data_IF_627776082245
#
_entry.id   IF_627776082245
#
_cell.length_a   1.000
_cell.length_b   1.000
_cell.length_c   1.000
_cell.angle_alpha   90.00
_cell.angle_beta   90.00
_cell.angle_gamma   90.00
#
_symmetry.space_group_name_H-M   'P 1'
#
loop_
_entity.id
_entity.type
_entity.pdbx_description
1 polymer ?
#
# COMPACT_ATOMS: atom_id res chain seq x y z
N UNK A 1 -63.91 -21.98 60.68
CA UNK A 1 -64.03 -23.76 61.37
C UNK A 1 -64.02 -24.09 60.16
N UNK A 2 -63.72 -25.86 60.30
CA UNK A 2 -63.69 -26.61 58.87
C UNK A 2 -65.21 -26.88 58.38
N UNK A 3 -65.81 -26.12 58.15
CA UNK A 3 -67.16 -26.44 57.78
C UNK A 3 -67.01 -25.12 56.52
N UNK A 4 -65.95 -23.77 56.83
CA UNK A 4 -65.98 -22.61 56.26
C UNK A 4 -64.49 -23.26 55.03
N UNK A 5 -63.96 -24.37 55.17
CA UNK A 5 -63.47 -24.82 54.24
C UNK A 5 -63.86 -25.96 53.40
N UNK A 6 -65.09 -26.30 53.28
CA UNK A 6 -65.10 -27.84 52.87
C UNK A 6 -65.68 -27.32 51.53
N UNK A 7 -65.89 -25.95 50.95
CA UNK A 7 -66.25 -25.42 49.71
C UNK A 7 -65.03 -25.41 48.63
N UNK A 8 -64.11 -25.79 49.25
CA UNK A 8 -62.64 -26.04 48.86
C UNK A 8 -62.31 -27.60 48.49
N UNK A 9 -63.21 -28.21 49.38
CA UNK A 9 -63.19 -29.74 48.83
C UNK A 9 -63.82 -30.46 47.31
N UNK A 10 -64.90 -29.58 47.29
CA UNK A 10 -65.52 -30.24 46.02
C UNK A 10 -64.81 -29.99 44.95
N UNK A 11 -65.01 -31.82 44.07
CA UNK A 11 -64.50 -32.54 42.98
C UNK A 11 -64.02 -31.42 41.99
N UNK A 12 -65.44 -30.92 41.49
CA UNK A 12 -65.55 -29.96 40.41
C UNK A 12 -63.81 -28.62 40.56
N UNK A 13 -64.36 -27.85 41.33
CA UNK A 13 -63.52 -27.09 41.48
C UNK A 13 -61.74 -27.64 41.69
N UNK A 14 -61.68 -29.09 42.68
CA UNK A 14 -60.33 -29.38 42.22
C UNK A 14 -59.56 -29.87 40.94
N UNK A 15 -60.91 -30.73 40.01
CA UNK A 15 -60.54 -30.76 38.58
C UNK A 15 -60.13 -29.08 38.01
N UNK A 16 -60.94 -28.29 38.00
CA UNK A 16 -61.28 -27.08 37.51
C UNK A 16 -59.21 -26.37 37.69
N UNK A 17 -58.99 -26.30 38.77
CA UNK A 17 -57.54 -26.09 39.28
C UNK A 17 -56.35 -26.88 38.65
N UNK A 18 -56.80 -27.98 38.82
CA UNK A 18 -55.54 -29.06 38.42
C UNK A 18 -55.50 -29.38 36.89
N UNK A 19 -56.85 -28.18 36.07
CA UNK A 19 -56.94 -27.88 34.63
C UNK A 19 -56.25 -26.96 34.45
N UNK A 20 -56.02 -26.21 35.08
CA UNK A 20 -55.94 -24.85 34.82
C UNK A 20 -54.55 -24.39 34.24
N UNK A 21 -54.20 -23.59 33.18
CA UNK A 21 -52.87 -23.04 32.44
C UNK A 21 -52.12 -22.11 32.97
N UNK A 22 -53.08 -21.21 34.06
CA UNK A 22 -52.46 -20.05 34.88
C UNK A 22 -51.90 -21.09 36.03
N UNK A 23 -50.38 -20.99 35.94
CA UNK A 23 -49.95 -20.88 37.97
C UNK A 23 -50.79 -20.37 39.11
N UNK A 24 -51.46 -21.28 40.08
CA UNK A 24 -51.93 -21.21 41.10
C UNK A 24 -51.81 -21.56 42.47
N UNK A 25 -51.54 -20.90 42.80
CA UNK A 25 -51.22 -20.89 44.64
C UNK A 25 -52.44 -20.56 45.54
N UNK A 26 -52.79 -21.58 46.13
CA UNK A 26 -53.80 -21.86 46.84
C UNK A 26 -53.14 -21.04 48.32
N UNK A 27 -54.07 -20.44 48.95
CA UNK A 27 -54.24 -19.68 49.93
C UNK A 27 -55.22 -19.13 51.22
N UNK A 28 -56.06 -20.68 51.09
CA UNK A 28 -57.36 -20.91 51.63
C UNK A 28 -57.38 -20.95 53.34
N UNK A 29 -56.03 -21.75 53.57
CA UNK A 29 -56.34 -22.23 55.11
C UNK A 29 -54.88 -21.80 55.86
N UNK A 30 -55.15 -22.04 57.09
CA UNK A 30 -54.01 -21.63 57.72
C UNK A 30 -53.03 -22.77 58.11
N UNK A 31 -51.46 -22.64 58.64
CA UNK A 31 -50.36 -24.17 58.14
C UNK A 31 -50.95 -25.23 58.37
N UNK A 32 -52.35 -25.28 59.35
CA UNK A 32 -52.61 -26.78 59.78
C UNK A 32 -53.73 -26.99 58.95
N UNK A 33 -54.47 -26.63 58.01
CA UNK A 33 -55.60 -26.74 57.84
C UNK A 33 -55.27 -26.90 56.30
N UNK A 34 -55.69 -28.64 55.75
CA UNK A 34 -55.43 -29.04 53.99
C UNK A 34 -56.77 -29.04 53.38
N UNK A 35 -57.19 -28.58 52.53
CA UNK A 35 -58.12 -29.21 51.76
C UNK A 35 -57.14 -29.70 50.34
N UNK A 36 -58.46 -30.17 49.38
CA UNK A 36 -58.15 -31.23 48.04
C UNK A 36 -57.78 -29.78 47.65
N UNK A 37 -58.06 -28.39 47.43
CA UNK A 37 -57.73 -27.60 46.00
C UNK A 37 -56.32 -27.53 46.39
N UNK A 38 -55.87 -27.69 48.08
CA UNK A 38 -54.26 -27.38 48.25
C UNK A 38 -53.42 -28.20 47.67
N UNK A 39 -53.82 -29.29 47.38
CA UNK A 39 -53.16 -30.38 46.50
C UNK A 39 -53.17 -30.36 45.42
N UNK A 40 -54.03 -29.40 44.66
CA UNK A 40 -54.30 -29.50 43.52
C UNK A 40 -53.56 -28.15 42.71
N UNK A 41 -53.34 -27.51 43.22
CA UNK A 41 -52.44 -25.98 43.11
C UNK A 41 -51.30 -25.96 43.30
N UNK A 42 -50.60 -25.41 42.30
CA UNK A 42 -48.81 -25.25 41.79
C UNK A 42 -48.32 -25.53 43.14
N UNK A 43 -48.71 -24.16 43.68
CA UNK A 43 -48.08 -23.86 45.44
C UNK A 43 -49.16 -23.43 46.61
N UNK A 44 -49.01 -23.46 47.68
CA UNK A 44 -49.51 -23.91 49.05
C UNK A 44 -49.07 -22.42 49.86
N UNK A 45 -49.82 -21.56 49.98
CA UNK A 45 -49.78 -20.06 50.86
C UNK A 45 -50.40 -20.21 52.33
N UNK A 46 -50.28 -20.12 53.67
CA UNK A 46 -50.77 -20.11 54.61
C UNK A 46 -51.62 -18.98 54.69
N UNK A 47 -51.32 -17.81 54.06
CA UNK A 47 -52.51 -16.46 53.98
C UNK A 47 -52.39 -16.10 52.43
N UNK A 48 -53.39 -15.22 51.96
CA UNK A 48 -53.53 -14.76 50.89
C UNK A 48 -52.44 -13.51 51.02
N UNK A 49 -51.51 -13.26 51.80
CA UNK A 49 -50.33 -12.10 51.95
C UNK A 49 -49.32 -12.77 52.03
N UNK A 50 -49.12 -13.99 51.84
CA UNK A 50 -48.12 -14.86 51.83
C UNK A 50 -48.11 -15.39 49.62
N UNK A 51 -48.97 -15.84 49.97
CA UNK A 51 -49.24 -16.01 48.37
C UNK A 51 -48.98 -14.50 47.42
N UNK A 52 -49.29 -13.59 47.62
CA UNK A 52 -48.62 -12.54 47.02
C UNK A 52 -47.05 -12.09 47.21
N UNK A 53 -46.87 -12.44 48.51
CA UNK A 53 -45.11 -12.44 48.72
C UNK A 53 -44.46 -13.29 47.86
N UNK A 54 -45.05 -14.39 47.75
CA UNK A 54 -44.10 -15.43 46.78
C UNK A 54 -44.37 -15.11 45.29
N UNK A 55 -45.43 -14.49 44.73
CA UNK A 55 -45.97 -14.26 43.58
C UNK A 55 -45.28 -13.15 43.07
N UNK A 56 -44.89 -11.85 43.65
CA UNK A 56 -44.24 -10.66 43.40
C UNK A 56 -42.74 -10.39 43.42
N UNK A 57 -42.01 -10.09 42.52
CA UNK A 57 -40.79 -9.69 43.07
C UNK A 57 -40.68 -8.55 43.74
N UNK A 58 -39.28 -8.87 45.10
CA UNK A 58 -38.92 -7.49 46.21
C UNK A 58 -38.75 -6.58 45.24
N UNK A 59 -38.80 -5.70 45.33
CA UNK A 59 -39.09 -3.95 45.20
C UNK A 59 -37.64 -3.60 45.14
N UNK A 60 -36.88 -3.73 46.12
CA UNK A 60 -35.67 -3.43 46.63
C UNK A 60 -34.76 -4.32 45.74
N UNK A 61 -35.11 -5.23 45.05
CA UNK A 61 -33.88 -6.19 44.52
C UNK A 61 -34.14 -5.90 42.78
N UNK A 62 -35.71 -5.20 42.73
CA UNK A 62 -35.77 -4.39 41.55
C UNK A 62 -35.18 -3.21 41.15
N UNK A 63 -35.42 -2.41 42.22
CA UNK A 63 -34.07 -1.65 42.46
C UNK A 63 -32.64 -1.36 42.41
N UNK A 64 -32.30 -2.35 42.76
CA UNK A 64 -31.03 -2.44 42.96
C UNK A 64 -30.45 -2.79 41.57
N UNK A 65 -31.07 -3.89 40.82
CA UNK A 65 -31.14 -4.27 39.22
C UNK A 65 -31.15 -2.80 38.53
N UNK A 66 -31.97 -2.16 38.51
CA UNK A 66 -32.19 -0.85 37.60
C UNK A 66 -30.92 -0.15 38.08
N UNK A 67 -30.15 -0.20 39.34
CA UNK A 67 -29.36 0.86 39.93
C UNK A 67 -28.21 0.13 38.99
N UNK A 68 -27.61 -0.79 39.34
CA UNK A 68 -26.85 -1.90 38.28
C UNK A 68 -26.92 -1.58 36.80
N UNK A 69 -27.75 -1.43 35.91
CA UNK A 69 -27.94 -1.22 34.18
C UNK A 69 -27.55 -0.24 34.57
N UNK A 70 -28.40 1.64 35.09
CA UNK A 70 -27.64 2.44 35.20
C UNK A 70 -26.12 2.86 35.14
N UNK A 71 -25.61 2.28 36.31
CA UNK A 71 -24.02 2.38 36.36
C UNK A 71 -23.30 1.69 35.30
N UNK A 72 -23.64 0.58 34.88
CA UNK A 72 -23.52 -0.02 33.53
C UNK A 72 -23.35 0.72 32.35
N UNK A 73 -24.52 1.38 32.09
CA UNK A 73 -24.62 2.33 30.96
C UNK A 73 -23.89 3.67 31.10
N UNK A 74 -23.85 4.10 32.16
CA UNK A 74 -23.00 5.32 32.25
C UNK A 74 -21.45 5.11 32.37
N UNK A 75 -21.04 3.61 32.92
CA UNK A 75 -19.54 3.39 32.38
C UNK A 75 -18.85 3.19 30.66
N UNK A 76 -20.25 2.79 30.14
CA UNK A 76 -19.95 2.32 28.83
C UNK A 76 -20.25 3.64 27.56
N UNK A 77 -21.26 4.70 28.52
CA UNK A 77 -20.64 5.70 27.32
C UNK A 77 -19.69 6.74 27.95
N UNK A 78 -19.00 6.45 29.08
CA UNK A 78 -17.38 7.33 29.48
C UNK A 78 -16.53 6.78 28.74
N UNK A 79 -16.86 5.16 28.51
CA UNK A 79 -15.62 4.72 27.64
C UNK A 79 -15.59 5.00 26.30
N UNK A 80 -17.14 5.08 25.70
CA UNK A 80 -17.28 5.65 24.52
C UNK A 80 -16.97 7.11 24.04
N UNK A 81 -16.63 8.03 24.79
CA UNK A 81 -16.43 9.23 25.00
C UNK A 81 -14.94 9.58 24.81
N UNK A 82 -14.44 8.44 26.09
CA UNK A 82 -12.51 8.81 25.63
C UNK A 82 -12.43 8.05 24.68
N UNK A 83 -12.79 6.88 24.06
CA UNK A 83 -12.23 6.54 23.06
C UNK A 83 -12.48 7.43 21.52
N UNK A 84 -13.36 7.97 22.06
CA UNK A 84 -13.75 9.38 20.49
C UNK A 84 -12.98 10.27 20.72
N UNK A 85 -12.60 11.24 22.37
CA UNK A 85 -11.48 11.73 22.36
C UNK A 85 -10.44 11.64 22.02
N UNK A 86 -9.74 10.46 22.49
CA UNK A 86 -8.43 9.92 21.58
C UNK A 86 -8.21 9.82 20.20
N UNK A 87 -9.22 9.33 19.93
CA UNK A 87 -9.38 9.07 17.94
C UNK A 87 -9.29 10.09 17.74
N UNK A 88 -9.97 11.24 18.18
CA UNK A 88 -9.68 13.10 17.75
C UNK A 88 -8.60 13.36 18.11
N UNK A 89 -8.06 13.17 19.17
CA UNK A 89 -6.53 13.62 19.42
C UNK A 89 -5.83 12.85 18.53
N UNK A 90 -5.88 11.69 18.38
CA UNK A 90 -4.77 11.17 17.41
C UNK A 90 -5.08 11.79 16.20
N UNK A 91 -5.73 11.97 15.51
CA UNK A 91 -5.91 12.33 13.99
C UNK A 91 -5.71 14.17 14.29
N UNK A 92 -5.76 15.02 15.12
CA UNK A 92 -5.30 16.11 15.32
C UNK A 92 -3.75 16.82 15.51
N UNK A 93 -3.34 15.40 16.07
CA UNK A 93 -1.74 15.07 16.50
C UNK A 93 -1.27 14.98 15.43
N UNK A 94 -1.39 14.13 14.08
CA UNK A 94 -1.10 13.75 13.02
C UNK A 94 -0.46 15.09 12.34
N UNK A 95 0.69 15.06 12.51
CA UNK A 95 1.51 16.23 12.05
C UNK A 95 1.43 16.78 10.22
N UNK A 96 0.89 15.71 9.47
CA UNK A 96 0.55 16.09 8.10
C UNK A 96 -0.79 16.80 7.85
N UNK A 97 -1.46 17.00 9.05
CA UNK A 97 -2.95 18.35 9.05
C UNK A 97 -2.69 19.27 9.48
N UNK A 98 -1.62 18.83 10.39
CA UNK A 98 -1.15 20.28 11.52
C UNK A 98 -0.48 21.40 10.75
N UNK A 99 0.47 21.28 9.88
CA UNK A 99 0.86 22.02 9.20
C UNK A 99 1.53 21.36 7.22
N UNK A 100 -0.03 21.19 6.34
CA UNK A 100 0.37 21.22 4.93
C UNK A 100 1.74 21.35 4.38
N UNK A 101 1.00 23.29 4.67
CA UNK A 101 2.48 23.94 4.07
C UNK A 101 3.62 23.43 4.06
N UNK A 102 4.42 22.98 5.58
CA UNK A 102 5.68 22.63 5.84
C UNK A 102 5.92 21.29 5.09
N UNK A 103 4.59 20.21 4.77
CA UNK A 103 4.31 19.16 3.92
C UNK A 103 5.02 19.43 2.52
N UNK A 104 3.79 20.32 1.95
CA UNK A 104 4.68 20.86 0.75
C UNK A 104 5.76 21.58 0.46
N UNK A 105 6.74 22.49 1.18
CA UNK A 105 7.48 22.79 1.52
C UNK A 105 8.39 21.55 0.93
N UNK A 106 8.99 21.50 1.74
CA UNK A 106 9.53 20.22 2.10
C UNK A 106 9.29 19.14 0.27
N UNK A 107 8.18 18.78 -0.21
CA UNK A 107 8.20 18.15 -1.53
C UNK A 107 8.37 18.92 -2.56
N UNK A 108 8.34 20.31 -2.31
CA UNK A 108 8.67 21.24 -3.51
C UNK A 108 10.66 21.35 -3.59
N UNK A 109 11.13 21.31 -2.48
CA UNK A 109 12.53 21.39 -2.48
C UNK A 109 13.06 19.65 -2.53
N UNK A 110 12.15 18.60 -2.29
CA UNK A 110 13.03 17.18 -2.66
C UNK A 110 12.90 17.63 -4.64
N UNK A 111 11.54 17.81 -5.12
CA UNK A 111 11.12 18.03 -6.40
C UNK A 111 12.59 18.95 -7.27
N UNK A 112 12.70 20.18 -6.41
CA UNK A 112 13.99 21.16 -6.71
C UNK A 112 15.27 20.14 -7.09
N UNK A 113 15.68 19.95 -6.05
CA UNK A 113 16.65 19.01 -6.06
C UNK A 113 16.56 17.53 -6.82
N UNK A 114 15.26 17.02 -7.42
CA UNK A 114 15.41 15.95 -8.43
C UNK A 114 15.38 16.68 -9.61
N UNK A 115 14.93 17.65 -10.00
CA UNK A 115 14.99 18.22 -11.22
C UNK A 115 16.62 19.20 -11.63
N UNK A 116 17.11 19.06 -10.49
CA UNK A 116 18.94 20.01 -10.74
C UNK A 116 19.40 18.65 -11.22
N UNK A 117 19.55 17.82 -10.01
CA UNK A 117 19.92 15.75 -10.25
C UNK A 117 20.01 15.68 -11.94
N UNK A 118 18.88 15.58 -12.43
CA UNK A 118 18.44 15.19 -13.99
C UNK A 118 18.70 16.14 -14.48
N UNK A 119 18.96 17.37 -14.85
CA UNK A 119 19.52 18.50 -15.92
C UNK A 119 21.16 18.16 -15.56
N UNK A 120 21.74 18.34 -14.42
CA UNK A 120 23.22 17.96 -14.43
C UNK A 120 23.57 16.82 -14.95
N UNK A 121 23.06 15.33 -15.17
CA UNK A 121 23.09 14.38 -15.46
C UNK A 121 22.80 14.19 -16.55
N UNK A 122 21.87 14.93 -17.66
CA UNK A 122 21.32 15.08 -18.83
C UNK A 122 22.82 16.04 -19.96
N UNK A 123 22.72 17.12 -18.85
CA UNK A 123 24.48 17.72 -19.37
C UNK A 123 25.58 16.80 -19.70
N UNK A 124 25.66 15.95 -18.54
CA UNK A 124 27.15 15.58 -18.45
C UNK A 124 27.07 14.02 -19.66
N UNK A 125 25.51 14.11 -20.09
CA UNK A 125 25.39 13.01 -20.69
C UNK A 125 25.68 13.24 -22.23
N UNK A 126 25.04 14.43 -22.56
CA UNK A 126 25.32 14.92 -23.33
C UNK A 126 26.71 15.29 -24.33
N UNK A 127 27.11 16.32 -22.54
CA UNK A 127 28.66 16.33 -23.13
C UNK A 127 29.34 15.01 -23.49
N UNK A 128 29.63 14.13 -22.91
CA UNK A 128 30.19 13.20 -23.25
C UNK A 128 30.01 11.94 -24.53
N UNK A 129 29.19 12.46 -24.89
CA UNK A 129 28.65 12.11 -26.88
C UNK A 129 28.88 12.78 -27.40
N UNK A 130 28.87 13.88 -27.21
CA UNK A 130 30.00 15.20 -28.30
C UNK A 130 31.04 14.32 -28.11
N UNK A 131 31.91 14.76 -26.89
CA UNK A 131 33.44 14.52 -26.88
C UNK A 131 33.25 12.64 -27.52
N UNK A 132 32.45 12.03 -27.78
CA UNK A 132 33.02 10.63 -28.05
C UNK A 132 32.37 10.79 -29.29
N UNK A 133 31.76 11.22 -30.02
CA UNK A 133 31.44 11.70 -31.39
C UNK A 133 32.77 12.09 -32.39
N UNK A 134 33.21 13.39 -31.52
CA UNK A 134 34.39 14.40 -31.76
C UNK A 134 35.72 13.37 -31.85
N UNK A 135 36.20 12.50 -30.98
CA UNK A 135 37.01 11.72 -31.22
C UNK A 135 36.70 10.21 -32.30
N UNK A 136 35.78 10.21 -32.23
CA UNK A 136 35.27 9.10 -33.81
C UNK A 136 35.52 9.72 -35.01
N UNK A 137 35.14 11.16 -35.20
CA UNK A 137 35.32 11.48 -36.16
C UNK A 137 37.18 12.22 -36.66
N UNK A 138 37.06 12.55 -35.63
CA UNK A 138 39.03 12.75 -35.46
C UNK A 138 40.04 11.08 -36.26
N UNK A 139 39.44 10.11 -35.44
CA UNK A 139 39.52 8.90 -36.05
C UNK A 139 39.95 8.75 -37.39
N UNK A 140 38.05 8.60 -37.79
CA UNK A 140 37.88 8.22 -38.85
C UNK A 140 39.06 9.58 -40.05
N UNK A 141 38.95 10.87 -39.99
CA UNK A 141 39.71 11.90 -40.76
C UNK A 141 41.29 11.35 -40.60
N UNK A 142 42.00 10.68 -39.95
CA UNK A 142 43.58 10.45 -39.67
C UNK A 142 43.53 8.97 -40.30
N UNK A 143 42.09 8.09 -40.67
CA UNK A 143 42.66 6.99 -41.36
C UNK A 143 42.46 7.71 -42.36
N UNK A 144 41.27 8.73 -43.33
CA UNK A 144 41.37 8.76 -44.26
C UNK A 144 42.48 9.06 -45.46
N UNK A 145 42.56 8.31 -46.87
CA UNK A 145 43.73 8.19 -47.07
C UNK A 145 43.73 9.83 -48.04
N UNK A 146 42.82 10.51 -48.57
CA UNK A 146 42.31 11.52 -49.00
C UNK A 146 42.76 12.91 -48.26
N UNK A 147 42.78 12.96 -46.91
CA UNK A 147 43.26 13.85 -46.08
C UNK A 147 45.10 13.88 -45.75
N UNK A 148 45.69 12.60 -46.23
CA UNK A 148 47.12 12.28 -46.72
C UNK A 148 47.56 12.98 -47.61
N UNK A 149 46.52 12.67 -48.82
CA UNK A 149 46.96 13.03 -50.43
C UNK A 149 46.80 14.57 -50.15
N UNK A 150 45.82 15.54 -49.53
CA UNK A 150 45.48 16.79 -49.37
C UNK A 150 46.72 17.85 -48.76
N UNK A 151 47.57 16.73 -47.98
CA UNK A 151 49.09 16.88 -47.28
C UNK A 151 50.21 17.22 -47.97
N UNK A 152 49.69 17.18 -49.19
CA UNK A 152 51.02 16.81 -50.51
C UNK A 152 51.52 16.14 -50.75
N UNK A 153 50.98 14.94 -50.26
CA UNK A 153 51.62 13.52 -50.51
C UNK A 153 50.82 13.23 -51.80
N UNK A 154 51.29 11.99 -52.10
CA UNK A 154 51.33 11.54 -53.62
C UNK A 154 51.13 9.87 -53.58
N UNK A 155 50.23 9.14 -54.06
CA UNK A 155 50.28 7.45 -54.28
C UNK A 155 50.75 7.14 -55.77
N UNK A 156 51.84 6.72 -55.55
CA UNK A 156 52.37 5.86 -57.04
C UNK A 156 52.35 4.72 -57.40
N UNK A 157 51.48 4.03 -58.22
CA UNK A 157 50.98 3.34 -58.61
C UNK A 157 51.70 2.72 -59.84
N UNK A 158 52.06 1.36 -60.03
CA UNK A 158 53.47 0.74 -61.24
C UNK A 158 52.27 0.02 -62.12
N UNK A 159 52.44 0.78 -63.00
CA UNK A 159 51.11 -0.26 -64.28
C UNK A 159 51.73 -1.06 -64.90
N UNK A 160 51.10 -2.27 -65.86
CA UNK A 160 49.85 -2.06 -65.49
C UNK A 160 48.80 -2.56 -64.71
N UNK A 161 49.34 -3.61 -63.39
CA UNK A 161 48.40 -3.86 -62.50
C UNK A 161 48.60 -3.00 -61.16
N UNK A 162 48.63 -1.52 -61.35
CA UNK A 162 48.01 -0.61 -60.33
C UNK A 162 48.48 -0.96 -58.85
N UNK A 163 50.01 -1.82 -58.67
CA UNK A 163 50.40 -1.71 -57.35
C UNK A 163 51.06 -1.04 -56.93
N UNK A 164 50.63 -0.39 -55.84
CA UNK A 164 51.46 0.70 -54.93
C UNK A 164 53.05 0.57 -54.57
N UNK A 165 53.24 1.58 -55.14
CA UNK A 165 55.02 1.97 -54.97
C UNK A 165 55.29 2.17 -53.79
N UNK A 166 55.00 1.68 -52.64
CA UNK A 166 55.75 1.66 -51.28
C UNK A 166 57.07 1.68 -51.06
N UNK A 167 57.85 1.93 -51.85
CA UNK A 167 59.19 2.05 -51.89
C UNK A 167 59.81 1.99 -53.29
N UNK A 168 60.71 3.03 -53.10
CA UNK A 168 61.79 3.87 -54.65
C UNK A 168 62.37 2.78 -55.09
N UNK A 169 62.32 1.44 -53.84
CA UNK A 169 63.21 0.54 -54.64
C UNK A 169 62.85 -0.16 -55.85
N UNK A 170 61.44 -0.44 -55.66
CA UNK A 170 59.60 -1.20 -56.38
C UNK A 170 59.66 -0.65 -58.03
N UNK A 171 60.41 0.84 -57.88
CA UNK A 171 60.96 0.85 -59.60
C UNK A 171 62.08 0.77 -60.41
N UNK A 172 61.66 0.66 -61.43
CA UNK A 172 62.68 0.15 -62.56
C UNK A 172 62.75 1.19 -63.68
N UNK A 173 64.01 1.98 -63.70
CA UNK A 173 63.88 3.14 -65.20
C UNK A 173 63.11 2.06 -66.11
N UNK A 174 62.45 2.87 -67.04
CA UNK A 174 61.65 2.53 -67.96
C UNK A 174 60.11 1.68 -67.95
N UNK A 175 60.14 2.18 -66.33
CA UNK A 175 58.55 1.49 -65.81
C UNK A 175 57.30 2.35 -65.94
N UNK A 176 56.48 2.58 -66.42
CA UNK A 176 55.46 3.71 -66.59
C UNK A 176 54.60 3.02 -65.44
N UNK A 177 54.40 4.44 -64.48
CA UNK A 177 53.71 5.11 -63.15
C UNK A 177 52.45 5.88 -63.20
N UNK A 178 51.14 5.39 -62.46
CA UNK A 178 50.19 6.27 -62.13
C UNK A 178 50.54 6.88 -60.78
N UNK A 179 50.86 8.70 -60.88
CA UNK A 179 50.94 9.36 -59.97
C UNK A 179 49.17 9.74 -59.49
N UNK A 180 48.97 9.56 -58.07
CA UNK A 180 47.72 9.95 -57.75
C UNK A 180 47.76 11.05 -56.82
N UNK A 181 46.96 11.92 -56.78
CA UNK A 181 47.30 13.59 -56.42
C UNK A 181 45.86 13.83 -55.79
N UNK A 182 45.30 14.57 -54.89
CA UNK A 182 44.37 15.01 -54.37
C UNK A 182 43.39 15.52 -55.48
N UNK A 183 43.59 15.80 -56.21
CA UNK A 183 42.68 16.61 -56.99
C UNK A 183 42.43 15.51 -58.40
N UNK A 184 43.74 14.57 -59.03
CA UNK A 184 43.78 14.24 -60.35
C UNK A 184 45.07 13.11 -60.21
N UNK A 185 45.02 12.18 -61.31
CA UNK A 185 46.19 11.58 -61.78
C UNK A 185 46.69 11.83 -63.11
N UNK A 186 48.27 11.68 -62.90
CA UNK A 186 49.15 11.61 -64.40
C UNK A 186 49.71 10.63 -64.27
N UNK A 187 50.14 10.20 -65.46
CA UNK A 187 50.59 9.03 -65.80
C UNK A 187 52.40 9.52 -66.12
N UNK A 188 53.01 8.96 -65.64
CA UNK A 188 54.29 9.68 -65.92
C UNK A 188 55.49 7.84 -65.78
N UNK A 189 56.72 8.10 -66.74
CA UNK A 189 57.56 7.25 -66.78
C UNK A 189 58.98 7.23 -65.71
N UNK A 190 59.12 6.51 -65.16
CA UNK A 190 60.44 6.22 -64.66
C UNK A 190 62.03 6.42 -65.19
N UNK A 191 62.24 7.79 -65.31
CA UNK A 191 63.53 8.24 -66.08
C UNK A 191 64.79 7.41 -65.07
N UNK A 192 65.14 7.87 -64.34
CA UNK A 192 66.16 7.67 -63.33
C UNK A 192 65.99 7.59 -61.75
N UNK A 193 66.72 6.63 -61.30
CA UNK A 193 66.80 5.88 -59.59
C UNK A 193 67.76 6.98 -58.66
N UNK A 194 67.43 7.51 -58.56
CA UNK A 194 68.39 7.90 -57.34
C UNK A 194 68.15 7.57 -56.13
N UNK A 195 68.81 6.98 -55.19
CA UNK A 195 69.07 6.14 -54.03
C UNK A 195 69.25 7.64 -52.90
N UNK A 196 68.83 7.36 -52.18
CA UNK A 196 68.51 8.32 -50.68
C UNK A 196 70.31 8.51 -50.04
N UNK A 197 70.51 9.13 -49.94
CA UNK A 197 71.90 9.00 -49.00
C UNK A 197 71.71 9.34 -48.02
#
# INVERSE_FOLDING_TARGET
SVEDLWAFNDENLVRAVAASRTPVISAVGHETDFTLCDFAADLRAPTPSAACELAIPERAALAEQVGSLKRRLAQALQRIGMKKRMYLDQILSRKPLRFPMDRIAVLRQELDERVRQGSNAMECLVRRNRERLFSLRSKLDALNPLSVLKRGYTLTYILPQRTPAGSAGRLKPGADIEVVFHDGSVLAEVTDRKGKR
#
